data_IF_234135880915
#
_entry.id   IF_234135880915
#
_cell.length_a   1.000
_cell.length_b   1.000
_cell.length_c   1.000
_cell.angle_alpha   90.00
_cell.angle_beta   90.00
_cell.angle_gamma   90.00
#
_symmetry.space_group_name_H-M   'P 1'
#
loop_
_entity.id
_entity.type
_entity.pdbx_description
1 polymer ?
#
# COMPACT_ATOMS: atom_id res chain seq x y z
N UNK A 1 -11.93 50.04 63.17
CA UNK A 1 -12.73 50.76 62.60
C UNK A 1 -11.88 51.75 61.60
N UNK A 2 -12.19 51.94 60.20
CA UNK A 2 -12.43 53.34 59.31
C UNK A 2 -10.76 53.76 59.87
N UNK A 3 -10.62 53.94 58.22
CA UNK A 3 -9.97 54.55 57.76
C UNK A 3 -9.37 54.38 56.01
N UNK A 4 -10.43 54.69 55.23
CA UNK A 4 -10.96 56.20 54.36
C UNK A 4 -9.38 56.71 53.39
N UNK A 5 -10.03 56.17 52.12
CA UNK A 5 -9.17 56.59 50.93
C UNK A 5 -8.76 58.02 50.65
N UNK A 6 -7.57 58.35 49.98
CA UNK A 6 -6.80 58.52 48.64
C UNK A 6 -6.79 60.38 48.85
N UNK A 7 -5.52 60.91 47.37
CA UNK A 7 -5.33 60.45 45.85
C UNK A 7 -4.11 60.49 45.89
N UNK A 8 -3.85 59.98 44.39
CA UNK A 8 -3.36 60.45 43.57
C UNK A 8 -2.00 60.48 43.38
N UNK A 9 -0.96 60.07 42.51
CA UNK A 9 -0.84 60.78 40.73
C UNK A 9 -0.23 59.23 40.14
N UNK A 10 -1.09 59.44 38.98
CA UNK A 10 -0.60 59.23 37.69
C UNK A 10 0.89 58.60 37.16
N UNK A 11 0.89 57.26 36.41
CA UNK A 11 1.83 56.72 35.49
C UNK A 11 1.28 56.14 34.55
N UNK A 12 0.71 56.39 33.30
CA UNK A 12 0.30 55.48 32.30
C UNK A 12 1.19 54.83 32.12
N UNK A 13 1.32 53.71 31.81
CA UNK A 13 1.88 52.47 31.33
C UNK A 13 0.55 51.37 30.56
N UNK A 14 0.96 52.12 28.81
CA UNK A 14 0.55 51.27 28.40
C UNK A 14 0.59 49.84 27.57
N UNK A 15 0.34 49.03 28.51
CA UNK A 15 0.91 47.54 28.56
C UNK A 15 -0.31 46.78 27.12
N UNK A 16 0.29 46.88 26.12
CA UNK A 16 -0.83 46.05 25.07
C UNK A 16 -0.85 44.58 25.45
N UNK A 17 -1.69 44.28 25.52
CA UNK A 17 -2.19 42.56 25.79
C UNK A 17 -2.43 42.16 24.73
N UNK A 18 -0.97 42.45 24.13
CA UNK A 18 -1.29 41.14 22.52
C UNK A 18 -2.00 39.86 23.05
N UNK A 19 -3.30 39.82 23.13
CA UNK A 19 -4.29 38.38 22.70
C UNK A 19 -3.56 37.65 22.02
N UNK A 20 -2.44 36.83 22.04
CA UNK A 20 -1.76 35.72 21.32
C UNK A 20 -3.35 35.44 20.63
N UNK A 21 -3.90 35.46 19.51
CA UNK A 21 -4.93 34.82 18.68
C UNK A 21 -4.27 33.55 18.60
N UNK A 22 -4.55 32.16 18.94
CA UNK A 22 -4.28 30.83 18.84
C UNK A 22 -5.12 30.82 17.21
N UNK A 23 -4.69 31.14 16.19
CA UNK A 23 -5.14 30.81 15.11
C UNK A 23 -5.96 29.60 15.16
N UNK A 24 -6.40 29.15 15.05
CA UNK A 24 -7.20 27.96 15.32
C UNK A 24 -7.61 27.69 13.85
N UNK A 25 -5.95 27.04 13.53
CA UNK A 25 -6.07 26.02 12.48
C UNK A 25 -6.93 25.33 12.31
N UNK A 26 -7.92 25.56 11.24
CA UNK A 26 -9.19 24.47 11.33
C UNK A 26 -8.17 23.13 10.42
N UNK A 27 -7.96 22.31 11.06
CA UNK A 27 -7.65 21.09 11.03
C UNK A 27 -8.36 20.42 10.08
N UNK A 28 -7.80 20.29 8.43
CA UNK A 28 -8.70 19.64 7.33
C UNK A 28 -8.58 18.39 8.67
N UNK A 29 -9.89 17.45 8.63
CA UNK A 29 -10.00 16.17 8.49
C UNK A 29 -9.44 15.18 7.61
N UNK A 30 -8.46 15.09 7.46
CA UNK A 30 -7.89 14.43 6.73
C UNK A 30 -6.92 13.00 7.36
N UNK A 31 -6.92 11.53 6.41
CA UNK A 31 -6.64 10.95 8.17
C UNK A 31 -7.36 9.89 8.86
N UNK A 32 -6.66 9.35 9.81
CA UNK A 32 -7.68 8.18 10.69
C UNK A 32 -8.56 7.14 9.95
N UNK A 33 -8.97 6.63 10.41
CA UNK A 33 -9.69 5.40 10.04
C UNK A 33 -10.71 5.74 8.76
N UNK A 34 -10.94 7.04 8.31
CA UNK A 34 -11.83 6.94 6.97
C UNK A 34 -10.41 6.84 5.45
N UNK A 35 -9.10 7.14 6.35
CA UNK A 35 -8.97 6.81 5.47
C UNK A 35 -7.68 5.76 5.25
N UNK A 36 -7.59 4.89 6.72
CA UNK A 36 -7.18 4.01 6.31
C UNK A 36 -7.57 2.66 5.83
N UNK A 37 -8.72 2.78 6.06
CA UNK A 37 -10.06 2.06 5.82
C UNK A 37 -9.78 1.48 3.81
N UNK A 38 -9.40 2.16 3.56
CA UNK A 38 -8.83 2.48 2.09
C UNK A 38 -7.60 1.99 1.81
N UNK A 39 -6.74 2.17 2.23
CA UNK A 39 -5.45 1.57 2.57
C UNK A 39 -5.09 0.25 2.88
N UNK A 40 -6.30 -0.23 3.73
CA UNK A 40 -6.62 -1.64 4.37
C UNK A 40 -6.68 -2.72 3.17
N UNK A 41 -7.87 -1.91 1.94
CA UNK A 41 -8.39 -2.70 0.77
C UNK A 41 -7.28 -3.07 0.00
N UNK A 42 -6.73 -1.82 -0.42
CA UNK A 42 -5.74 -1.92 -1.48
C UNK A 42 -4.56 -2.64 -1.00
N UNK A 43 -3.77 -3.17 0.42
CA UNK A 43 -2.61 -4.18 0.73
C UNK A 43 -3.46 -5.55 0.82
N UNK A 44 -4.96 -5.87 1.05
CA UNK A 44 -5.19 -6.89 0.93
C UNK A 44 -5.83 -7.36 -0.52
N UNK A 45 -6.02 -7.00 -1.53
CA UNK A 45 -6.16 -7.36 -2.44
C UNK A 45 -4.73 -7.62 -3.32
N UNK A 46 -3.48 -6.81 -3.21
CA UNK A 46 -2.04 -7.01 -3.07
C UNK A 46 -1.72 -7.95 -2.59
N UNK A 47 -1.82 -8.84 -1.85
CA UNK A 47 -1.55 -9.78 -1.00
C UNK A 47 -2.63 -11.09 -1.49
N UNK A 48 -3.60 -10.53 -1.84
CA UNK A 48 -4.62 -11.56 -2.28
C UNK A 48 -4.21 -12.16 -3.91
N UNK A 49 -3.54 -11.21 -4.53
CA UNK A 49 -2.72 -11.19 -5.72
C UNK A 49 -2.02 -12.00 -5.89
N UNK A 50 -0.53 -12.02 -5.06
CA UNK A 50 0.62 -11.98 -4.71
C UNK A 50 0.41 -13.60 -4.55
N UNK A 51 -0.39 -13.66 -3.30
CA UNK A 51 -0.47 -15.14 -3.22
C UNK A 51 -1.29 -15.79 -4.19
N UNK A 52 -2.33 -15.22 -4.79
CA UNK A 52 -3.11 -16.33 -5.86
C UNK A 52 -2.48 -16.48 -6.75
N UNK A 53 -0.89 -15.58 -7.05
CA UNK A 53 0.11 -16.10 -8.21
C UNK A 53 1.13 -17.42 -7.59
N UNK A 54 1.71 -16.92 -6.82
CA UNK A 54 2.81 -17.24 -5.54
C UNK A 54 2.01 -18.92 -5.60
N UNK A 55 1.15 -19.38 -5.31
CA UNK A 55 0.65 -20.59 -4.29
C UNK A 55 0.49 -21.40 -5.29
N UNK A 56 0.35 -21.72 -6.68
CA UNK A 56 -0.13 -22.66 -7.74
C UNK A 56 1.54 -22.66 -8.89
N UNK A 57 2.13 -21.63 -8.65
CA UNK A 57 3.21 -21.18 -9.68
C UNK A 57 4.23 -22.42 -10.17
N UNK A 58 4.30 -23.30 -9.21
CA UNK A 58 4.86 -24.19 -9.88
C UNK A 58 4.05 -25.33 -9.94
N UNK A 59 3.07 -25.78 -10.10
CA UNK A 59 2.51 -26.45 -10.85
C UNK A 59 1.59 -26.23 -12.21
N UNK A 60 1.58 -24.54 -12.44
CA UNK A 60 1.79 -24.02 -14.09
C UNK A 60 2.91 -24.11 -14.51
N UNK A 61 4.20 -24.52 -14.41
CA UNK A 61 4.84 -24.11 -15.09
C UNK A 61 5.53 -25.50 -15.50
N UNK A 62 4.67 -26.72 -14.36
CA UNK A 62 5.13 -28.13 -14.95
C UNK A 62 3.88 -28.83 -15.94
N UNK A 63 2.68 -28.15 -15.34
CA UNK A 63 1.56 -28.80 -15.96
C UNK A 63 1.28 -28.08 -17.54
N UNK A 64 1.69 -26.58 -17.77
CA UNK A 64 1.13 -26.03 -18.48
C UNK A 64 2.30 -25.70 -19.54
N UNK A 65 3.56 -25.14 -18.87
CA UNK A 65 5.03 -24.94 -19.73
C UNK A 65 5.48 -26.20 -19.35
N UNK A 66 5.41 -27.28 -19.23
CA UNK A 66 6.21 -28.50 -19.48
C UNK A 66 7.55 -28.62 -19.10
N UNK A 67 7.79 -28.22 -17.95
CA UNK A 67 9.27 -27.56 -17.36
C UNK A 67 9.39 -28.93 -16.68
N UNK A 68 10.23 -29.66 -16.31
CA UNK A 68 10.90 -30.33 -15.31
C UNK A 68 10.59 -29.72 -14.05
N UNK A 69 10.60 -30.64 -12.94
CA UNK A 69 9.73 -29.96 -11.79
C UNK A 69 11.26 -29.36 -11.22
N UNK A 70 12.45 -30.01 -11.24
CA UNK A 70 13.92 -29.04 -11.06
C UNK A 70 13.86 -27.89 -11.30
N UNK A 71 13.48 -27.62 -13.14
CA UNK A 71 13.53 -26.14 -13.18
C UNK A 71 12.98 -25.43 -12.91
N UNK A 72 11.23 -25.68 -12.56
CA UNK A 72 9.75 -25.37 -12.01
C UNK A 72 10.45 -24.72 -10.60
N UNK A 73 10.91 -25.47 -9.95
CA UNK A 73 11.14 -25.09 -8.35
C UNK A 73 12.39 -23.92 -8.53
N UNK A 74 13.30 -24.54 -9.39
CA UNK A 74 14.51 -23.10 -9.38
C UNK A 74 13.61 -21.93 -9.92
N UNK A 75 12.76 -21.92 -11.11
CA UNK A 75 11.98 -20.61 -11.45
C UNK A 75 11.70 -19.76 -10.64
N UNK A 76 10.70 -20.85 -9.97
CA UNK A 76 9.82 -19.90 -8.68
C UNK A 76 10.81 -19.41 -7.45
N UNK A 77 11.81 -20.06 -7.39
CA UNK A 77 12.73 -19.72 -6.04
C UNK A 77 13.17 -18.33 -6.42
N UNK A 78 13.56 -18.40 -7.84
CA UNK A 78 14.76 -17.31 -8.33
C UNK A 78 13.64 -15.68 -7.90
N UNK A 79 12.46 -16.28 -8.42
CA UNK A 79 11.06 -15.42 -8.69
C UNK A 79 10.63 -14.45 -7.09
N UNK A 80 10.61 -15.70 -6.10
CA UNK A 80 10.60 -14.93 -4.56
C UNK A 80 11.91 -14.57 -4.59
N UNK A 81 13.08 -14.80 -4.72
CA UNK A 81 14.23 -14.14 -4.34
C UNK A 81 14.18 -12.80 -4.86
N UNK A 82 13.80 -12.28 -6.23
CA UNK A 82 14.12 -11.32 -6.54
C UNK A 82 12.99 -10.58 -6.34
N UNK A 83 11.58 -10.91 -5.90
CA UNK A 83 10.62 -10.25 -5.03
C UNK A 83 11.46 -9.92 -3.74
N UNK A 84 11.52 -10.23 -3.21
CA UNK A 84 12.29 -10.24 -1.87
C UNK A 84 13.12 -9.24 -1.59
N UNK A 85 13.76 -8.91 -2.67
CA UNK A 85 14.92 -8.12 -3.22
C UNK A 85 14.63 -6.45 -3.54
N UNK A 86 13.64 -6.05 -4.60
CA UNK A 86 13.25 -4.91 -5.08
C UNK A 86 12.31 -4.36 -4.23
N UNK A 87 11.64 -4.69 -2.33
CA UNK A 87 11.28 -3.46 -1.67
C UNK A 87 12.61 -2.84 -1.32
N UNK A 88 13.86 -3.24 -1.07
CA UNK A 88 14.57 -2.01 -0.76
C UNK A 88 14.30 -1.07 -1.68
N UNK A 89 14.74 -1.71 -3.23
CA UNK A 89 15.09 -0.32 -4.63
C UNK A 89 13.74 0.55 -4.23
N UNK A 90 12.89 -0.44 -4.54
CA UNK A 90 11.22 0.62 -4.16
C UNK A 90 11.42 1.12 -2.95
N UNK A 91 11.72 1.00 -1.85
CA UNK A 91 12.01 2.23 -0.77
C UNK A 91 13.15 3.26 -1.23
N UNK A 92 13.95 2.76 -1.38
CA UNK A 92 14.97 3.57 -2.12
C UNK A 92 14.79 4.60 -2.82
N UNK A 93 13.68 4.61 -3.94
CA UNK A 93 13.53 5.42 -5.12
C UNK A 93 12.36 6.06 -4.44
N UNK A 94 11.39 5.71 -3.37
CA UNK A 94 10.33 6.47 -2.91
C UNK A 94 11.02 7.62 -2.15
N UNK A 95 11.81 7.40 -1.21
CA UNK A 95 12.49 8.08 -0.12
C UNK A 95 13.39 9.38 -0.86
N UNK A 96 13.64 9.38 -2.24
CA UNK A 96 14.78 10.03 -3.01
C UNK A 96 14.12 10.42 -4.13
N UNK A 97 13.19 10.34 -4.74
CA UNK A 97 12.64 10.70 -5.63
C UNK A 97 11.34 11.46 -5.89
N UNK A 98 10.42 10.12 -5.64
CA UNK A 98 9.25 10.49 -6.13
C UNK A 98 8.46 10.73 -4.93
N UNK A 99 8.32 10.62 -3.46
CA UNK A 99 7.57 10.50 -2.31
C UNK A 99 6.52 9.40 -2.43
N UNK A 100 6.43 9.24 -1.18
CA UNK A 100 5.50 7.74 -1.03
C UNK A 100 4.23 7.55 -1.81
N UNK A 101 3.08 8.25 -1.67
CA UNK A 101 2.07 8.16 -2.16
C UNK A 101 2.20 8.01 -3.50
N UNK A 102 3.32 8.58 -4.37
CA UNK A 102 3.23 8.48 -5.84
C UNK A 102 3.61 7.16 -6.10
N UNK A 103 5.08 6.88 -5.13
CA UNK A 103 5.20 5.56 -5.40
C UNK A 103 4.02 4.41 -5.85
N UNK A 104 3.38 4.64 -4.14
CA UNK A 104 2.51 3.50 -4.22
C UNK A 104 1.69 3.57 -5.61
N UNK A 105 1.05 4.47 -5.87
CA UNK A 105 0.60 5.02 -6.99
C UNK A 105 1.22 4.03 -8.17
N UNK A 106 2.09 4.23 -9.07
CA UNK A 106 3.14 3.96 -10.00
C UNK A 106 3.40 2.03 -10.01
N UNK A 107 3.45 1.69 -8.13
CA UNK A 107 3.52 0.55 -8.15
C UNK A 107 2.25 -0.10 -8.10
N UNK A 108 1.22 0.07 -7.66
CA UNK A 108 -0.22 -0.74 -8.18
C UNK A 108 -0.23 -0.59 -9.71
N UNK A 109 -0.42 0.73 -10.01
CA UNK A 109 -0.36 0.14 -11.72
C UNK A 109 0.65 -0.73 -12.20
N UNK A 110 1.77 -1.01 -12.33
CA UNK A 110 2.84 -1.60 -12.94
C UNK A 110 2.30 -3.00 -12.10
N UNK A 111 2.09 -3.11 -11.17
CA UNK A 111 1.27 -4.34 -10.73
C UNK A 111 0.14 -4.79 -11.07
N UNK A 112 -0.55 -3.97 -11.60
CA UNK A 112 -1.36 -4.74 -11.98
C UNK A 112 -1.58 -5.17 -13.70
N UNK A 113 -0.98 -4.13 -14.15
CA UNK A 113 0.16 -4.69 -15.56
C UNK A 113 0.21 -5.74 -15.35
N UNK A 114 1.12 -5.96 -14.69
CA UNK A 114 1.69 -7.18 -14.50
C UNK A 114 0.90 -8.99 -14.89
N UNK A 115 -0.28 -8.58 -13.58
CA UNK A 115 -0.93 -9.47 -13.24
C UNK A 115 -2.24 -9.40 -14.90
N UNK A 116 -2.56 -8.07 -15.31
CA UNK A 116 -3.04 -8.26 -16.81
C UNK A 116 -2.20 -9.12 -17.62
N UNK A 117 -1.00 -8.68 -18.36
CA UNK A 117 0.06 -9.34 -18.63
C UNK A 117 0.32 -10.89 -18.66
N UNK A 118 0.03 -11.63 -17.68
CA UNK A 118 0.00 -12.36 -16.80
C UNK A 118 -1.05 -13.74 -17.50
N UNK A 119 -2.36 -12.75 -17.20
CA UNK A 119 -3.84 -13.34 -17.59
C UNK A 119 -3.97 -13.38 -19.47
N UNK A 120 -3.04 -12.56 -19.89
CA UNK A 120 -3.01 -12.74 -21.03
C UNK A 120 -1.93 -13.49 -22.04
N UNK A 121 -1.22 -13.89 -21.28
CA UNK A 121 0.11 -14.84 -21.67
C UNK A 121 -0.63 -16.34 -21.45
N UNK A 122 -1.26 -16.62 -20.61
CA UNK A 122 -2.00 -17.68 -20.65
C UNK A 122 -3.99 -17.64 -21.39
N UNK A 123 -4.25 -16.84 -22.04
CA UNK A 123 -5.72 -16.55 -22.85
C UNK A 123 -5.23 -16.57 -24.43
N UNK A 124 -3.96 -15.40 -24.60
CA UNK A 124 -4.55 -15.52 -26.00
C UNK A 124 -3.06 -15.47 -26.75
N UNK A 125 -2.12 -15.15 -25.50
CA UNK A 125 -0.68 -15.08 -26.30
C UNK A 125 -0.57 -16.70 -27.16
N UNK A 126 0.37 -17.03 -28.10
CA UNK A 126 0.48 -17.77 -28.67
C UNK A 126 1.68 -18.60 -28.18
N UNK A 127 1.95 -20.28 -28.38
CA UNK A 127 2.05 -21.02 -27.34
C UNK A 127 4.42 -20.60 -27.52
N UNK A 128 4.62 -20.30 -28.37
CA UNK A 128 5.95 -19.77 -28.99
C UNK A 128 6.30 -18.87 -28.26
N UNK A 129 5.60 -17.80 -27.92
CA UNK A 129 5.70 -16.21 -26.91
C UNK A 129 5.33 -16.36 -25.72
N UNK A 130 4.55 -17.58 -24.87
CA UNK A 130 3.39 -17.64 -24.09
C UNK A 130 4.44 -17.46 -22.55
N UNK A 131 6.32 -18.39 -22.83
CA UNK A 131 6.96 -18.53 -21.65
C UNK A 131 7.45 -17.13 -21.13
N UNK A 132 7.86 -16.44 -22.58
CA UNK A 132 8.45 -15.31 -22.13
C UNK A 132 7.78 -14.29 -21.70
N UNK A 133 6.32 -14.08 -22.42
CA UNK A 133 5.90 -13.49 -21.97
C UNK A 133 5.17 -13.51 -20.47
N UNK A 134 4.80 -14.91 -19.90
CA UNK A 134 4.93 -15.51 -18.76
C UNK A 134 5.75 -14.74 -17.46
N UNK A 135 7.08 -15.46 -18.27
CA UNK A 135 8.35 -14.31 -17.39
C UNK A 135 8.45 -13.34 -17.60
N UNK A 136 8.34 -12.53 -18.05
CA UNK A 136 8.21 -11.04 -18.12
C UNK A 136 6.86 -10.21 -17.27
N UNK A 137 5.74 -10.89 -17.62
CA UNK A 137 4.50 -10.60 -16.74
C UNK A 137 4.63 -11.18 -15.05
N UNK A 138 5.55 -11.74 -14.55
CA UNK A 138 5.79 -12.30 -13.04
C UNK A 138 6.72 -11.03 -12.73
N UNK A 139 7.98 -10.86 -13.54
CA UNK A 139 8.95 -10.00 -13.07
C UNK A 139 8.60 -8.48 -12.98
N UNK A 140 7.35 -7.96 -13.97
CA UNK A 140 6.86 -6.60 -13.77
C UNK A 140 5.93 -6.86 -12.42
N UNK A 141 5.29 -7.76 -11.93
CA UNK A 141 4.41 -7.80 -10.84
C UNK A 141 5.64 -7.72 -9.76
N UNK A 142 7.09 -8.54 -9.76
CA UNK A 142 8.25 -8.64 -8.40
C UNK A 142 8.41 -6.63 -8.26
N UNK A 143 8.46 -6.28 -10.12
CA UNK A 143 8.78 -4.72 -9.52
C UNK A 143 7.66 -3.78 -8.94
N UNK A 144 6.33 -3.94 -9.43
CA UNK A 144 4.75 -3.63 -8.44
C UNK A 144 5.00 -3.70 -7.14
N UNK A 145 5.07 -4.97 -6.78
CA UNK A 145 4.93 -5.48 -5.26
C UNK A 145 6.31 -4.34 -4.33
N UNK A 146 7.83 -4.69 -5.07
CA UNK A 146 8.70 -3.86 -4.38
C UNK A 146 8.64 -2.12 -4.01
N UNK A 147 7.85 -1.52 -4.72
CA UNK A 147 7.37 -0.21 -4.55
C UNK A 147 5.90 0.50 -3.72
N UNK A 148 4.95 -1.10 -3.77
CA UNK A 148 4.26 -0.83 -2.89
C UNK A 148 4.49 -1.49 -1.68
N UNK A 149 5.05 -2.10 -1.29
CA UNK A 149 5.16 -2.90 0.39
C UNK A 149 5.33 -2.12 0.97
N UNK A 150 6.83 -1.05 1.27
CA UNK A 150 7.72 -0.61 1.98
C UNK A 150 6.62 0.78 1.76
N UNK A 151 6.52 1.36 0.93
CA UNK A 151 5.63 2.66 1.13
C UNK A 151 4.01 2.68 1.69
N UNK A 152 3.05 1.66 1.11
CA UNK A 152 2.00 1.74 1.63
C UNK A 152 2.06 1.46 3.06
N UNK A 153 2.52 0.59 4.20
CA UNK A 153 3.12 0.77 5.60
C UNK A 153 3.22 1.87 6.27
N UNK A 154 4.18 2.78 5.75
CA UNK A 154 4.31 3.85 6.06
C UNK A 154 3.21 4.71 6.04
N UNK A 155 3.05 4.98 4.64
CA UNK A 155 1.70 5.43 4.57
C UNK A 155 0.59 5.46 4.95
N UNK A 156 0.31 4.10 5.13
CA UNK A 156 -0.93 3.80 6.66
C UNK A 156 -0.60 4.56 8.21
N UNK A 157 0.64 4.15 8.03
CA UNK A 157 1.13 4.98 9.52
C UNK A 157 0.70 6.12 9.83
N UNK A 158 1.22 7.02 8.64
CA UNK A 158 1.30 7.89 8.47
C UNK A 158 -0.09 8.86 8.13
N UNK A 159 -1.19 8.08 8.36
CA UNK A 159 -2.60 8.27 8.32
C UNK A 159 -3.13 8.62 10.04
N UNK A 160 -2.46 8.18 11.14
CA UNK A 160 -2.62 8.39 12.05
C UNK A 160 -1.78 9.53 13.05
N UNK A 161 -2.39 10.12 13.84
CA UNK A 161 -1.36 10.93 14.82
C UNK A 161 -0.87 9.72 16.09
N UNK A 162 0.38 10.68 16.93
CA UNK A 162 0.81 10.09 17.52
C UNK A 162 0.55 10.97 18.82
N UNK A 163 0.30 11.92 19.17
CA UNK A 163 0.27 12.93 19.67
C UNK A 163 -0.15 12.64 21.58
N UNK A 164 -1.17 11.48 21.40
CA UNK A 164 -1.96 11.36 22.46
C UNK A 164 -1.60 9.63 22.85
N UNK A 165 -1.66 9.26 23.72
CA UNK A 165 -1.98 7.85 24.30
C UNK A 165 -3.15 7.06 23.57
N UNK A 166 -4.40 7.80 23.51
CA UNK A 166 -5.36 7.57 22.68
C UNK A 166 -5.09 7.41 21.24
N UNK A 167 -4.58 8.58 20.18
CA UNK A 167 -4.18 8.23 19.57
C UNK A 167 -3.11 6.85 19.09
N UNK A 168 -2.27 6.82 19.72
CA UNK A 168 -1.15 6.01 19.57
C UNK A 168 -2.10 4.16 19.77
N UNK A 169 -2.85 4.08 20.81
CA UNK A 169 -3.88 2.94 20.68
C UNK A 169 -4.76 2.70 19.56
N UNK A 170 -4.87 3.93 18.92
CA UNK A 170 -6.02 3.39 17.38
C UNK A 170 -5.12 3.10 16.07
N UNK A 171 -3.83 3.79 16.20
CA UNK A 171 -2.86 3.49 15.56
C UNK A 171 -2.42 1.75 15.44
N UNK A 172 -2.15 1.26 17.19
CA UNK A 172 -2.11 -0.11 17.23
C UNK A 172 -3.43 -1.04 16.91
N UNK A 173 -4.49 -0.53 17.10
CA UNK A 173 -5.76 -1.30 16.39
C UNK A 173 -5.93 -0.78 15.35
N UNK A 174 -5.53 -0.19 14.50
CA UNK A 174 -5.39 -0.14 13.04
C UNK A 174 -4.35 -1.76 12.10
N UNK A 175 -3.28 -1.34 13.28
CA UNK A 175 -1.73 -2.62 12.47
C UNK A 175 -2.65 -4.35 12.72
N UNK A 176 -3.28 -3.99 14.27
CA UNK A 176 -3.71 -5.47 14.21
C UNK A 176 -5.09 -5.92 13.33
N UNK A 177 -5.76 -4.78 13.10
CA UNK A 177 -6.94 -4.80 12.00
C UNK A 177 -6.34 -5.43 10.76
N UNK A 178 -5.36 -4.68 10.06
CA UNK A 178 -4.30 -4.71 8.91
C UNK A 178 -3.74 -5.87 8.85
N UNK A 179 -3.47 -6.65 9.92
CA UNK A 179 -2.35 -7.74 10.27
C UNK A 179 -3.77 -8.80 9.73
N UNK A 180 -4.65 -9.01 10.71
CA UNK A 180 -5.77 -9.79 10.25
C UNK A 180 -6.22 -9.84 9.10
N UNK A 181 -6.20 -8.92 8.03
CA UNK A 181 -7.10 -8.23 7.15
C UNK A 181 -5.99 -9.36 5.69
N UNK A 182 -4.80 -8.97 5.57
CA UNK A 182 -3.82 -9.89 5.39
C UNK A 182 -3.52 -11.30 5.14
N UNK A 183 -3.52 -11.40 6.62
CA UNK A 183 -3.94 -13.41 6.78
C UNK A 183 -4.85 -13.69 6.08
N UNK A 184 -6.01 -13.06 6.54
CA UNK A 184 -7.55 -13.60 5.78
C UNK A 184 -7.51 -13.33 4.21
N UNK A 185 -6.59 -12.62 3.29
CA UNK A 185 -6.77 -12.20 1.90
C UNK A 185 -5.99 -13.26 1.38
N UNK A 186 -4.81 -13.70 2.53
CA UNK A 186 -3.67 -14.48 1.97
C UNK A 186 -4.69 -16.49 1.91
N UNK A 187 -5.12 -16.17 3.08
CA UNK A 187 -5.82 -17.71 3.54
C UNK A 187 -6.74 -17.48 2.39
N UNK A 188 -7.57 -16.88 1.76
CA UNK A 188 -8.79 -16.78 0.43
C UNK A 188 -7.73 -17.19 -0.81
N UNK A 189 -7.05 -16.81 -0.74
CA UNK A 189 -6.22 -16.56 -2.10
C UNK A 189 -5.88 -18.00 -2.50
N UNK A 190 -5.38 -18.48 -1.18
CA UNK A 190 -4.95 -20.09 -1.60
C UNK A 190 -5.81 -21.06 -1.54
N UNK A 191 -7.00 -20.53 -0.86
CA UNK A 191 -8.46 -21.80 -1.10
C UNK A 191 -9.30 -21.62 -2.31
N UNK A 192 -9.25 -20.22 -3.09
CA UNK A 192 -10.18 -19.56 -4.01
C UNK A 192 -9.02 -20.10 -5.15
N UNK A 193 -8.42 -18.53 -5.54
CA UNK A 193 -7.42 -18.97 -6.19
C UNK A 193 -6.84 -20.08 -6.79
N UNK A 194 -6.25 -20.75 -6.04
CA UNK A 194 -5.52 -22.25 -6.33
C UNK A 194 -6.98 -23.44 -6.88
N UNK A 195 -7.70 -22.84 -6.16
CA UNK A 195 -9.30 -24.01 -6.26
C UNK A 195 -9.32 -23.90 -8.17
N UNK A 196 -9.62 -22.04 -8.17
CA UNK A 196 -9.80 -21.78 -9.22
C UNK A 196 -8.92 -22.19 -10.76
N UNK A 197 -7.72 -22.34 -10.46
CA UNK A 197 -6.81 -22.62 -10.91
C UNK A 197 -6.22 -24.43 -11.10
N UNK A 198 -6.57 -24.77 -10.06
CA UNK A 198 -6.60 -26.25 -10.45
C UNK A 198 -8.09 -27.20 -11.44
N UNK A 199 -9.33 -26.34 -10.77
CA UNK A 199 -10.44 -27.14 -11.44
C UNK A 199 -10.80 -26.63 -12.49
N UNK A 200 -11.17 -24.95 -12.52
CA UNK A 200 -11.46 -24.51 -13.59
C UNK A 200 -11.11 -23.99 -14.93
N UNK A 201 -9.46 -23.49 -14.71
CA UNK A 201 -8.60 -23.14 -15.87
C UNK A 201 -7.31 -22.05 -15.01
N UNK A 202 -6.05 -21.38 -15.50
CA UNK A 202 -5.53 -20.74 -15.54
C UNK A 202 -6.56 -19.61 -16.02
N UNK A 203 -6.76 -19.63 -16.73
CA UNK A 203 -7.54 -17.82 -17.37
C UNK A 203 -8.04 -17.42 -15.97
N UNK A 204 -9.10 -18.35 -15.58
CA UNK A 204 -10.31 -17.73 -14.77
C UNK A 204 -9.54 -17.47 -13.28
N UNK A 205 -8.62 -18.24 -12.92
CA UNK A 205 -7.50 -17.79 -11.70
C UNK A 205 -6.99 -16.84 -11.92
N UNK A 206 -6.49 -16.15 -12.76
CA UNK A 206 -5.67 -15.06 -13.04
C UNK A 206 -6.14 -14.00 -13.12
N UNK A 207 -7.48 -14.01 -13.86
CA UNK A 207 -8.38 -13.60 -13.93
C UNK A 207 -8.87 -12.92 -13.05
N UNK A 208 -9.21 -13.35 -12.13
CA UNK A 208 -9.84 -13.15 -10.62
C UNK A 208 -9.19 -12.42 -10.12
N UNK A 209 -7.49 -12.64 -9.53
CA UNK A 209 -6.00 -12.02 -9.32
C UNK A 209 -6.69 -10.19 -9.63
N UNK A 210 -6.62 -10.30 -11.37
CA UNK A 210 -6.27 -9.05 -11.71
C UNK A 210 -7.57 -8.48 -11.69
N UNK A 211 -8.30 -8.70 -11.42
CA UNK A 211 -10.20 -7.89 -11.32
C UNK A 211 -10.03 -7.40 -10.05
N UNK A 212 -10.03 -8.22 -8.87
CA UNK A 212 -9.97 -7.97 -7.74
C UNK A 212 -8.83 -6.57 -7.21
N UNK A 213 -7.44 -6.84 -8.02
CA UNK A 213 -6.58 -6.04 -8.25
C UNK A 213 -7.04 -4.26 -8.96
N UNK A 214 -7.67 -4.62 -9.85
CA UNK A 214 -8.37 -3.39 -10.42
C UNK A 214 -9.61 -2.72 -9.68
N UNK A 215 -10.19 -3.49 -9.19
CA UNK A 215 -11.31 -2.77 -8.12
C UNK A 215 -10.62 -2.37 -7.23
N UNK A 216 -9.54 -2.90 -6.61
CA UNK A 216 -8.77 -2.16 -4.95
C UNK A 216 -8.26 -1.32 -5.66
N UNK A 217 -8.16 -0.71 -6.39
CA UNK A 217 -7.22 0.27 -7.20
C UNK A 217 -7.53 1.19 -7.21
N UNK A 218 -8.90 1.22 -8.32
CA UNK A 218 -10.12 2.17 -8.20
C UNK A 218 -10.71 2.62 -7.10
N UNK A 219 -10.57 1.84 -5.69
CA UNK A 219 -11.35 2.10 -4.40
C UNK A 219 -10.52 2.97 -3.40
N UNK A 220 -9.06 2.66 -3.83
CA UNK A 220 -8.26 2.92 -3.38
C UNK A 220 -7.44 4.74 -3.77
N UNK A 221 -8.35 4.87 -5.02
CA UNK A 221 -7.78 6.16 -5.89
C UNK A 221 -9.38 7.08 -5.20
N UNK A 222 -10.79 6.55 -5.06
CA UNK A 222 -11.71 7.08 -4.50
C UNK A 222 -11.36 7.41 -3.05
N UNK A 223 -10.39 7.17 -2.35
CA UNK A 223 -9.91 7.48 -0.98
C UNK A 223 -8.76 8.77 -1.45
N UNK A 224 -8.85 9.05 -2.22
CA UNK A 224 -7.24 10.25 -2.74
C UNK A 224 -7.67 11.72 -1.61
N UNK A 225 -9.34 11.65 -1.58
CA UNK A 225 -9.22 13.26 -0.81
C UNK A 225 -9.33 13.40 0.46
N UNK A 226 -9.56 11.91 1.42
CA UNK A 226 -9.41 11.33 2.45
C UNK A 226 -8.03 11.67 3.01
N UNK A 227 -7.11 10.93 2.33
CA UNK A 227 -5.63 10.75 2.67
C UNK A 227 -5.31 12.41 3.56
N UNK A 228 -4.36 11.89 4.08
CA UNK A 228 -3.22 12.79 4.65
C UNK A 228 -2.32 12.51 4.23
N UNK A 229 -1.70 13.35 3.27
CA UNK A 229 -1.00 13.69 2.02
C UNK A 229 0.47 14.25 3.19
N UNK A 230 1.73 13.57 3.13
CA UNK A 230 2.89 14.14 3.59
C UNK A 230 3.17 15.43 3.41
N UNK A 231 3.90 16.78 4.16
CA UNK A 231 4.32 17.61 2.98
C UNK A 231 5.19 17.51 2.51
N UNK A 232 5.69 18.67 1.61
CA UNK A 232 7.00 18.28 0.89
C UNK A 232 8.09 18.21 1.82
N UNK A 233 8.90 17.15 1.86
CA UNK A 233 10.80 17.20 3.34
C UNK A 233 10.83 19.26 3.06
N UNK A 234 10.88 19.43 4.00
CA UNK A 234 11.11 20.88 3.98
C UNK A 234 12.18 20.92 4.10
N UNK A 235 13.27 21.22 3.15
CA UNK A 235 15.06 20.43 3.35
C UNK A 235 15.55 21.33 4.19
N UNK A 236 16.27 20.34 4.85
CA UNK A 236 17.23 20.37 6.25
C UNK A 236 17.83 21.62 6.66
N UNK A 237 17.09 23.11 5.83
CA UNK A 237 18.31 24.21 6.40
C UNK A 237 17.23 24.97 6.28
N UNK A 238 16.95 25.61 8.01
CA UNK A 238 16.47 26.87 8.22
C UNK A 238 16.74 26.61 9.72
#
# INVERSE_FOLDING_TARGET
MENSEAPETSGSGSGSGRETTVSTEQRTSRGGWNAAIFVIFVEMAERFAFYGVAGNLISYLIKELHQPTSTAVQNVNTWVGVSTIFPLLGAFIADSFVGRFKTIVVSCVIFLLGTVLLTLSVSVIPSHSRKAMFFLSLYIISVGEGGHRPCVQTFAADQFDEDSPEKRKEKSSFFNWWYLAVVAAATAATLLVIYLQDNIGWIWGFGVVAAVLAVALAIFFLGIRKYRKEGPVGSPTN
#
